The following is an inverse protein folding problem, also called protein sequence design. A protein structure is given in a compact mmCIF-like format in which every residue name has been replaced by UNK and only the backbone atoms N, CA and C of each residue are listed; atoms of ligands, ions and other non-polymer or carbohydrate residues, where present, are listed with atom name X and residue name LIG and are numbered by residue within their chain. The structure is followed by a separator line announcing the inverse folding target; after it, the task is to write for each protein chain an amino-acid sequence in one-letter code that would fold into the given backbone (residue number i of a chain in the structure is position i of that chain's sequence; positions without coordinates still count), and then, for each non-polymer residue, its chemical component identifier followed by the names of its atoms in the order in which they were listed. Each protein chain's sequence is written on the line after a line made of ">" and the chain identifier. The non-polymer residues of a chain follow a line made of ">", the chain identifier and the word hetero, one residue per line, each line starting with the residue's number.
data_IF_407981823125
#
_entry.id   IF_407981823125
#
_cell.length_a   1.000
_cell.length_b   1.000
_cell.length_c   1.000
_cell.angle_alpha   90.00
_cell.angle_beta   90.00
_cell.angle_gamma   90.00
#
_symmetry.space_group_name_H-M   'P 1'
#
loop_
_entity.id
_entity.type
_entity.pdbx_description
1 polymer ?
#
# COMPACT_ATOMS: atom_id res chain seq x y z
N UNK A 1 -4.35 17.60 -9.23
CA UNK A 1 -5.10 18.33 -8.28
C UNK A 1 -6.62 18.27 -8.41
N UNK A 2 -7.09 17.81 -8.98
CA UNK A 2 -8.77 17.86 -9.00
C UNK A 2 -9.70 16.73 -8.18
N UNK A 3 -8.48 15.46 -8.18
CA UNK A 3 -9.08 14.04 -8.14
C UNK A 3 -8.12 13.36 -7.16
N UNK A 4 -8.48 12.64 -6.21
CA UNK A 4 -7.51 11.84 -5.33
C UNK A 4 -7.56 10.43 -5.95
N UNK A 5 -6.48 9.70 -5.79
CA UNK A 5 -6.11 8.44 -6.65
C UNK A 5 -5.95 7.56 -5.04
N UNK A 6 -6.78 6.30 -5.65
CA UNK A 6 -6.96 5.27 -4.63
C UNK A 6 -6.56 4.24 -5.29
N UNK A 7 -5.44 3.29 -4.43
CA UNK A 7 -5.22 1.61 -4.83
C UNK A 7 -3.48 1.95 -4.64
N UNK A 8 -3.14 0.69 -5.33
CA UNK A 8 -1.68 1.11 -6.07
C UNK A 8 -1.34 -0.41 -5.13
N UNK A 9 -2.03 -1.56 -4.15
CA UNK A 9 -1.63 -2.38 -3.49
C UNK A 9 -2.30 -3.64 -4.51
N UNK A 10 -1.49 -4.92 -4.47
CA UNK A 10 -1.67 -6.16 -5.64
C UNK A 10 -1.98 -6.64 -4.18
N UNK A 11 -3.35 -7.52 -4.76
CA UNK A 11 -3.76 -8.61 -3.82
C UNK A 11 -3.09 -9.62 -3.81
N UNK A 12 -2.47 -9.69 -4.85
CA UNK A 12 -1.14 -11.08 -5.04
C UNK A 12 0.16 -10.57 -4.14
N UNK A 13 0.49 -9.52 -4.04
CA UNK A 13 1.73 -9.45 -3.20
C UNK A 13 1.28 -9.95 -1.66
N UNK A 14 -0.15 -9.35 -1.24
CA UNK A 14 -0.25 -9.58 0.49
C UNK A 14 -0.33 -11.31 0.42
N UNK A 15 -1.17 -11.84 -0.36
CA UNK A 15 -0.88 -13.07 -0.39
C UNK A 15 0.34 -14.00 -0.55
N UNK A 16 0.98 -14.09 -1.96
CA UNK A 16 1.97 -14.80 -1.90
C UNK A 16 3.22 -14.08 -1.56
N UNK A 17 3.55 -12.57 -1.43
CA UNK A 17 5.07 -11.80 -0.92
C UNK A 17 5.83 -12.28 -0.08
N UNK A 18 6.61 -11.43 0.74
CA UNK A 18 7.04 -11.14 1.82
C UNK A 18 6.78 -9.88 2.55
N UNK A 19 7.25 -9.91 4.20
CA UNK A 19 6.84 -8.46 4.54
C UNK A 19 7.79 -7.56 3.95
N UNK A 20 9.11 -7.73 3.60
CA UNK A 20 9.93 -6.97 3.36
C UNK A 20 9.30 -5.98 1.49
N UNK A 21 8.93 -7.04 0.45
CA UNK A 21 8.90 -6.99 -0.95
C UNK A 21 7.34 -5.95 -0.64
N UNK A 22 6.59 -6.24 0.37
CA UNK A 22 5.83 -5.44 0.73
C UNK A 22 5.61 -3.84 1.12
N UNK A 23 6.72 -3.83 2.06
CA UNK A 23 7.51 -2.86 2.51
C UNK A 23 8.01 -1.56 1.34
N UNK A 24 8.79 -2.33 0.32
CA UNK A 24 9.61 -1.99 -0.58
C UNK A 24 8.59 -1.16 -1.57
N UNK A 25 7.39 -2.32 -2.05
CA UNK A 25 6.23 -1.96 -2.73
C UNK A 25 5.46 -0.35 -2.13
N UNK A 26 5.28 -0.79 -1.18
CA UNK A 26 4.15 0.16 -0.46
C UNK A 26 5.12 1.50 -0.04
N UNK A 27 6.34 1.48 0.02
CA UNK A 27 7.32 3.11 -0.25
C UNK A 27 7.46 3.36 -1.42
N UNK A 28 7.63 2.60 -2.53
CA UNK A 28 7.66 3.06 -4.04
C UNK A 28 6.66 3.58 -4.05
N UNK A 29 5.26 3.12 -3.84
CA UNK A 29 3.86 3.59 -4.26
C UNK A 29 3.54 5.04 -3.74
N UNK A 30 4.29 5.43 -2.27
CA UNK A 30 3.60 6.45 -1.64
C UNK A 30 5.07 7.42 -1.89
N UNK A 31 6.02 7.17 -2.38
CA UNK A 31 7.50 8.22 -3.24
C UNK A 31 6.60 8.73 -4.33
N UNK A 32 5.79 7.87 -5.01
CA UNK A 32 5.75 8.26 -6.65
C UNK A 32 4.20 8.78 -6.81
N UNK A 33 3.32 8.54 -5.44
CA UNK A 33 1.69 9.16 -6.06
C UNK A 33 1.76 9.92 -4.97
N UNK A 34 1.96 10.13 -3.23
CA UNK A 34 1.73 10.90 -2.34
C UNK A 34 1.74 12.74 -3.04
N UNK A 35 1.99 13.19 -3.89
CA UNK A 35 1.91 14.42 -4.62
C UNK A 35 1.38 15.13 -3.44
N UNK A 36 0.90 16.20 -3.80
CA UNK A 36 0.30 17.39 -2.96
C UNK A 36 -1.12 16.49 -1.85
N UNK A 37 -0.75 15.59 -1.56
CA UNK A 37 -1.37 15.11 -0.69
C UNK A 37 -2.99 14.28 -1.50
N UNK A 38 -2.99 13.96 -2.36
CA UNK A 38 -4.19 13.35 -2.79
C UNK A 38 -4.21 11.82 -3.00
N UNK A 39 -3.61 10.88 -2.20
CA UNK A 39 -3.69 9.49 -2.60
C UNK A 39 -4.09 8.59 -1.69
N UNK A 40 -4.61 7.83 -1.19
CA UNK A 40 -5.05 6.68 -0.87
C UNK A 40 -4.41 5.31 -0.89
N UNK A 41 -3.87 4.93 0.11
CA UNK A 41 -3.37 3.50 -0.49
C UNK A 41 -4.28 2.62 -0.15
N UNK A 42 -4.84 1.86 -0.88
CA UNK A 42 -5.76 0.91 -0.79
C UNK A 42 -4.97 -0.18 -1.54
N UNK A 43 -5.68 -1.57 -1.38
CA UNK A 43 -6.20 -2.26 -2.21
C UNK A 43 -6.95 -2.59 -3.46
N UNK A 44 -6.93 -3.52 -3.99
CA UNK A 44 -7.74 -3.77 -5.01
C UNK A 44 -9.39 -4.29 -4.25
N UNK A 45 -10.80 -4.13 -5.09
CA UNK A 45 -11.57 -4.59 -4.28
C UNK A 45 -11.60 -6.09 -3.98
N UNK A 46 -11.85 -6.94 -2.93
CA UNK A 46 -11.89 -7.90 -2.16
C UNK A 46 -10.62 -8.22 -2.44
N UNK A 47 -9.32 -7.59 -1.83
CA UNK A 47 -7.87 -7.89 -2.29
C UNK A 47 -7.43 -8.67 -0.46
N UNK A 48 -8.11 -8.72 0.56
CA UNK A 48 -7.90 -9.61 1.38
C UNK A 48 -7.66 -10.80 2.15
N UNK A 49 -8.41 -11.89 0.71
CA UNK A 49 -8.79 -13.13 0.58
C UNK A 49 -7.65 -13.82 2.12
N UNK A 50 -6.84 -14.94 0.92
CA UNK A 50 -5.54 -15.45 1.85
C UNK A 50 -4.21 -14.27 2.12
N UNK A 51 -4.64 -13.22 2.11
CA UNK A 51 -3.34 -12.17 2.86
C UNK A 51 -2.99 -12.58 3.61
N UNK A 52 -1.60 -12.58 3.96
CA UNK A 52 -0.85 -13.07 5.21
C UNK A 52 -1.13 -11.69 6.12
N UNK A 53 -1.03 -12.21 7.51
CA UNK A 53 -1.19 -10.52 8.07
C UNK A 53 -0.12 -10.17 8.42
N UNK A 54 1.12 -10.68 8.28
CA UNK A 54 2.57 -10.30 8.57
C UNK A 54 2.35 -9.03 7.43
N UNK A 55 2.22 -9.36 5.84
CA UNK A 55 2.14 -8.94 4.94
C UNK A 55 1.11 -7.53 4.81
N UNK A 56 0.04 -7.49 5.56
CA UNK A 56 -1.33 -6.26 5.69
C UNK A 56 -0.01 -5.61 6.86
N UNK A 57 0.14 -6.16 7.96
CA UNK A 57 1.07 -5.25 8.65
C UNK A 57 1.90 -4.59 8.37
N UNK A 58 3.16 -4.76 7.41
CA UNK A 58 3.98 -4.24 7.12
C UNK A 58 3.45 -3.38 6.07
N UNK A 59 2.47 -3.52 5.25
CA UNK A 59 1.44 -2.29 4.38
C UNK A 59 1.62 -1.28 5.41
N UNK A 60 0.50 -1.66 6.21
CA UNK A 60 -0.34 -0.73 7.38
C UNK A 60 1.26 0.20 8.16
N UNK A 61 2.03 -0.51 8.83
CA UNK A 61 3.06 0.20 8.68
C UNK A 61 4.25 0.92 8.74
N UNK A 62 4.42 0.54 7.30
CA UNK A 62 4.88 0.67 6.12
C UNK A 62 3.96 2.83 5.88
N UNK A 63 2.84 2.59 5.89
CA UNK A 63 1.60 3.45 5.54
C UNK A 63 1.68 4.80 6.59
N UNK A 64 1.55 4.27 7.62
CA UNK A 64 1.93 5.01 8.62
C UNK A 64 3.11 5.77 9.05
N UNK A 65 3.99 4.83 8.86
CA UNK A 65 5.32 5.92 8.44
C UNK A 65 5.61 7.22 7.88
N UNK A 66 5.20 6.83 6.43
CA UNK A 66 5.48 7.48 5.29
C UNK A 66 4.46 8.09 4.71
N UNK A 67 3.15 8.10 5.55
CA UNK A 67 2.18 9.13 5.15
C UNK A 67 1.89 10.11 6.03
N UNK A 68 2.71 10.69 6.47
CA UNK A 68 2.70 11.97 7.33
C UNK A 68 2.91 12.69 6.34
N UNK A 69 2.10 13.54 5.19
CA UNK A 69 2.59 14.68 4.74
C UNK A 69 1.65 16.15 4.90
#
# INVERSE_FOLDING_TARGET
>A
DKYCLAGGIPSSLLIGGTPEKVRQHTEELINNLKGNGSFIVSSEFNGMGDAKVENVKAMTETVRKLGNY
#
